data_IF_238405267943
#
_entry.id   IF_238405267943
#
_cell.length_a   1.000
_cell.length_b   1.000
_cell.length_c   1.000
_cell.angle_alpha   90.00
_cell.angle_beta   90.00
_cell.angle_gamma   90.00
#
_symmetry.space_group_name_H-M   'P 1'
#
loop_
_entity.id
_entity.type
_entity.pdbx_description
1 polymer ?
#
# COMPACT_ATOMS: atom_id res chain seq x y z
N UNK A 1 -12.47 23.83 19.85
CA UNK A 1 -13.06 22.52 18.82
C UNK A 1 -12.29 22.39 17.74
N UNK A 2 -11.39 21.41 17.62
CA UNK A 2 -11.52 20.72 16.94
C UNK A 2 -11.36 20.07 15.68
N UNK A 3 -12.06 20.83 14.50
CA UNK A 3 -12.21 20.19 13.44
C UNK A 3 -10.63 20.35 12.51
N UNK A 4 -9.88 19.04 12.73
CA UNK A 4 -9.39 18.98 11.93
C UNK A 4 -9.81 17.85 10.94
N UNK A 5 -9.79 18.63 9.59
CA UNK A 5 -10.47 17.97 8.83
C UNK A 5 -9.68 16.76 8.19
N UNK A 6 -10.30 15.63 8.53
CA UNK A 6 -9.73 14.59 7.89
C UNK A 6 -10.09 14.68 6.51
N UNK A 7 -9.26 14.95 5.07
CA UNK A 7 -9.51 14.74 4.13
C UNK A 7 -10.15 14.24 3.74
N UNK A 8 -11.72 13.70 2.81
CA UNK A 8 -12.61 12.66 3.16
C UNK A 8 -11.88 11.88 1.69
N UNK A 9 -11.26 11.92 0.81
CA UNK A 9 -11.28 11.31 0.24
C UNK A 9 -9.66 11.00 -0.13
N UNK A 10 -9.29 9.76 -0.81
CA UNK A 10 -8.34 8.97 -1.72
C UNK A 10 -8.27 8.77 -3.06
N UNK A 11 -7.56 9.68 -3.53
CA UNK A 11 -7.00 9.15 -4.85
C UNK A 11 -6.20 8.79 -5.51
N UNK A 12 -6.36 7.97 -6.14
CA UNK A 12 -4.96 7.36 -6.81
C UNK A 12 -5.11 7.18 -8.16
N UNK A 13 -3.88 7.17 -9.27
CA UNK A 13 -4.17 7.10 -10.33
C UNK A 13 -2.75 6.81 -11.07
N UNK A 14 -2.35 6.60 -12.66
CA UNK A 14 -1.57 6.72 -13.18
C UNK A 14 -1.29 7.86 -14.65
N UNK A 15 -0.32 8.04 -14.39
CA UNK A 15 -0.28 9.49 -15.29
C UNK A 15 0.93 8.73 -16.44
N UNK A 16 0.19 8.04 -17.64
CA UNK A 16 1.20 7.58 -18.80
C UNK A 16 1.32 8.82 -19.88
N UNK A 17 3.05 8.96 -20.42
CA UNK A 17 3.29 9.75 -21.36
C UNK A 17 3.78 10.85 -20.76
N UNK A 18 3.68 11.35 -19.45
CA UNK A 18 4.33 12.60 -18.47
C UNK A 18 5.65 13.09 -18.82
N UNK A 19 6.04 13.99 -19.62
CA UNK A 19 7.21 14.95 -19.41
C UNK A 19 7.14 15.68 -18.20
N UNK A 20 6.81 15.26 -17.24
CA UNK A 20 6.29 16.17 -15.59
C UNK A 20 7.28 15.16 -14.74
N UNK A 21 8.51 15.74 -14.04
CA UNK A 21 8.83 15.42 -13.48
C UNK A 21 8.47 15.41 -11.92
N UNK A 22 8.38 13.62 -11.36
CA UNK A 22 7.96 13.46 -10.34
C UNK A 22 8.07 14.63 -9.00
N UNK A 23 8.80 15.29 -8.56
CA UNK A 23 8.76 16.19 -7.67
C UNK A 23 8.00 17.72 -8.18
N UNK A 24 7.81 17.78 -9.60
CA UNK A 24 7.36 18.72 -10.00
C UNK A 24 5.47 18.77 -9.72
N UNK A 25 5.35 17.26 -10.07
CA UNK A 25 3.68 17.35 -9.63
C UNK A 25 3.68 17.26 -8.22
N UNK A 26 4.17 16.17 -7.42
CA UNK A 26 4.28 16.07 -6.11
C UNK A 26 4.31 18.21 -5.23
N UNK A 27 5.38 18.70 -5.85
CA UNK A 27 5.08 20.20 -5.17
C UNK A 27 3.68 20.56 -5.34
N UNK A 28 3.11 20.77 -7.10
CA UNK A 28 1.74 21.45 -7.23
C UNK A 28 0.64 20.35 -6.62
N UNK A 29 0.70 18.94 -6.30
CA UNK A 29 -0.17 18.43 -5.68
C UNK A 29 -0.56 19.04 -4.19
N UNK A 30 0.95 19.30 -3.28
CA UNK A 30 1.07 19.73 -1.98
C UNK A 30 0.47 21.09 -1.60
N UNK A 31 0.19 21.84 -2.72
CA UNK A 31 -0.81 22.65 -2.84
C UNK A 31 -2.39 22.40 -1.96
N UNK A 32 -3.32 21.38 -2.60
CA UNK A 32 -4.41 21.20 -2.80
C UNK A 32 -4.96 19.70 -1.52
N UNK A 33 -3.94 19.45 -1.46
CA UNK A 33 -3.66 17.97 -1.08
C UNK A 33 -2.57 18.06 0.40
N UNK A 34 -3.32 17.13 1.30
CA UNK A 34 -2.97 16.81 2.91
C UNK A 34 -1.32 16.12 2.37
N UNK A 35 -1.80 14.49 2.10
CA UNK A 35 -0.67 13.95 1.70
C UNK A 35 -0.65 13.02 0.65
N UNK A 36 0.71 13.41 -0.26
CA UNK A 36 0.92 13.51 -1.63
C UNK A 36 2.26 12.20 -1.61
N UNK A 37 1.64 11.40 -2.66
CA UNK A 37 3.32 10.62 -2.84
C UNK A 37 3.18 10.02 -4.57
N UNK A 38 4.20 10.52 -4.52
CA UNK A 38 4.30 10.23 -6.56
C UNK A 38 5.46 9.53 -7.38
N UNK A 39 5.37 8.74 -7.65
CA UNK A 39 6.29 7.90 -7.95
C UNK A 39 6.36 7.83 -9.37
N UNK A 40 8.00 7.57 -9.47
CA UNK A 40 8.19 7.46 -11.36
C UNK A 40 8.52 6.08 -11.51
N UNK A 41 7.49 5.35 -12.26
CA UNK A 41 7.75 4.51 -12.78
C UNK A 41 8.30 4.13 -14.53
N UNK A 42 9.33 3.59 -14.82
CA UNK A 42 9.97 3.83 -16.34
C UNK A 42 9.31 4.76 -17.49
N UNK A 43 8.16 4.62 -17.71
CA UNK A 43 6.86 5.37 -18.80
C UNK A 43 5.67 6.20 -18.12
N UNK A 44 5.59 5.79 -16.59
CA UNK A 44 4.40 6.24 -16.08
C UNK A 44 4.95 6.96 -14.39
N UNK A 45 4.20 7.84 -13.90
CA UNK A 45 4.15 8.49 -12.75
C UNK A 45 2.39 8.02 -12.36
N UNK A 46 2.84 7.66 -11.06
CA UNK A 46 1.59 7.02 -9.87
C UNK A 46 1.51 7.64 -8.86
N UNK A 47 0.48 8.05 -8.81
CA UNK A 47 -0.06 9.13 -7.96
C UNK A 47 -1.13 8.66 -6.84
N UNK A 48 -0.63 8.94 -5.61
CA UNK A 48 -1.81 8.61 -4.41
C UNK A 48 -1.61 10.14 -4.10
N UNK A 49 -2.54 10.16 -3.55
CA UNK A 49 -3.47 11.89 -2.68
C UNK A 49 -4.53 11.96 -2.01
N UNK A 50 -4.41 12.68 -1.08
CA UNK A 50 -6.05 12.75 0.04
C UNK A 50 -6.15 14.42 0.02
N UNK A 51 -7.42 14.31 -0.61
CA UNK A 51 -7.88 15.42 -0.72
C UNK A 51 -9.45 15.60 -0.51
N UNK A 52 -10.14 17.23 -0.28
CA UNK A 52 -11.52 17.28 -0.15
C UNK A 52 -11.72 17.56 -1.99
N UNK A 53 -11.16 18.07 -2.56
CA UNK A 53 -11.38 17.97 -3.82
C UNK A 53 -10.73 16.91 -5.14
N UNK A 54 -11.45 15.61 -5.00
CA UNK A 54 -10.71 14.93 -5.94
C UNK A 54 -10.94 15.17 -7.38
N UNK A 55 -11.95 16.30 -7.72
CA UNK A 55 -11.95 17.09 -9.19
C UNK A 55 -10.96 17.65 -9.75
N UNK A 56 -10.42 18.47 -8.97
CA UNK A 56 -8.76 19.76 -9.05
C UNK A 56 -8.38 18.83 -9.42
N UNK A 57 -7.60 17.92 -8.69
CA UNK A 57 -6.95 16.44 -8.71
C UNK A 57 -7.03 15.85 -10.10
N UNK A 58 -8.10 15.18 -10.68
CA UNK A 58 -8.35 15.34 -12.06
C UNK A 58 -8.09 16.14 -12.91
N UNK A 59 -8.20 17.92 -12.84
CA UNK A 59 -8.41 18.40 -13.88
C UNK A 59 -6.31 18.21 -13.98
N UNK A 60 -5.75 19.05 -12.65
CA UNK A 60 -4.22 19.03 -12.73
C UNK A 60 -3.92 17.47 -13.58
N UNK A 61 -4.23 16.33 -13.34
CA UNK A 61 -3.08 15.31 -13.94
C UNK A 61 -3.88 15.10 -15.11
N UNK A 62 -4.71 15.34 -16.02
CA UNK A 62 -4.94 15.39 -17.46
C UNK A 62 -3.71 16.41 -18.02
N UNK A 63 -3.91 17.21 -17.19
CA UNK A 63 -2.28 18.02 -17.89
C UNK A 63 -1.12 17.65 -18.06
N UNK A 64 -0.48 16.81 -17.09
CA UNK A 64 0.55 15.84 -17.26
C UNK A 64 0.62 14.51 -18.33
N UNK A 65 -0.80 14.00 -18.66
CA UNK A 65 -0.30 13.41 -19.20
C UNK A 65 -1.78 12.77 -19.54
N UNK A 66 -1.68 10.79 -20.05
CA UNK A 66 -2.98 10.46 -19.82
C UNK A 66 -3.35 9.02 -18.89
N UNK A 67 -4.19 9.71 -18.43
CA UNK A 67 -4.97 9.48 -16.78
C UNK A 67 -5.05 7.73 -16.79
N UNK A 68 -4.62 7.05 -16.52
CA UNK A 68 -4.90 5.19 -16.50
C UNK A 68 -5.28 5.10 -14.73
N UNK A 69 -5.56 4.26 -14.70
CA UNK A 69 -6.22 3.23 -13.02
C UNK A 69 -6.60 4.33 -12.03
N UNK A 70 -7.76 5.22 -12.14
CA UNK A 70 -8.23 6.24 -12.16
C UNK A 70 -9.21 5.79 -10.84
N UNK A 71 -8.72 5.76 -9.66
CA UNK A 71 -9.78 5.16 -8.20
C UNK A 71 -9.84 6.80 -7.49
N UNK A 72 -11.09 7.23 -6.83
CA UNK A 72 -11.63 7.93 -5.75
C UNK A 72 -11.97 6.99 -5.05
N UNK A 73 -11.94 6.93 -3.51
CA UNK A 73 -12.39 6.16 -2.60
C UNK A 73 -12.63 7.33 -1.87
N UNK A 74 -13.99 8.03 -0.86
CA UNK A 74 -14.56 8.16 0.11
C UNK A 74 -13.76 7.24 1.47
N UNK A 75 -12.97 7.98 2.05
CA UNK A 75 -12.58 7.64 3.23
C UNK A 75 -13.45 7.54 4.85
N UNK A 76 -14.07 8.43 4.00
CA UNK A 76 -15.27 8.83 5.64
C UNK A 76 -16.17 8.02 5.29
N UNK A 77 -16.78 6.86 4.26
CA UNK A 77 -17.49 5.70 3.77
C UNK A 77 -16.38 4.75 4.68
N UNK A 78 -15.23 4.94 3.58
CA UNK A 78 -14.69 3.84 4.47
C UNK A 78 -13.93 3.55 5.85
N UNK A 79 -14.38 4.85 6.88
CA UNK A 79 -14.42 5.18 7.87
C UNK A 79 -15.91 4.96 8.86
N UNK A 80 -16.67 5.19 8.01
CA UNK A 80 -18.15 4.74 8.52
C UNK A 80 -18.25 2.98 8.38
N UNK A 81 -17.80 2.44 7.47
CA UNK A 81 -17.65 1.10 7.32
C UNK A 81 -16.83 0.48 8.58
N UNK A 82 -15.82 1.28 8.88
CA UNK A 82 -15.12 1.17 9.99
C UNK A 82 -15.44 1.39 11.29
N UNK A 83 -16.02 2.31 11.63
CA UNK A 83 -16.82 2.58 12.94
C UNK A 83 -17.71 1.84 13.63
N UNK A 84 -18.03 1.09 12.84
CA UNK A 84 -18.84 -0.58 12.98
C UNK A 84 -17.53 -1.71 13.57
N UNK A 85 -16.19 -1.14 13.17
CA UNK A 85 -14.97 -1.68 13.97
C UNK A 85 -14.66 -0.77 15.01
N UNK A 86 -15.39 -1.27 16.10
CA UNK A 86 -14.48 -1.01 17.24
C UNK A 86 -13.64 -1.87 17.44
N UNK A 87 -12.71 -2.16 16.58
CA UNK A 87 -11.07 -2.04 16.91
C UNK A 87 -10.44 -2.68 15.37
N UNK A 88 -9.79 -1.47 14.50
CA UNK A 88 -8.41 -1.84 14.11
C UNK A 88 -7.78 -2.96 14.66
N UNK A 89 -7.58 -3.91 13.79
CA UNK A 89 -6.35 -5.20 14.29
C UNK A 89 -5.45 -4.21 14.48
N UNK A 90 -4.82 -4.65 16.13
CA UNK A 90 -3.48 -4.26 16.30
C UNK A 90 -2.28 -4.28 15.32
N UNK A 91 -2.45 -5.57 14.58
CA UNK A 91 -1.42 -5.84 13.42
C UNK A 91 -2.37 -6.71 11.91
N UNK A 92 -2.03 -6.53 11.39
CA UNK A 92 -2.29 -7.02 9.62
C UNK A 92 -1.31 -7.64 9.38
N UNK A 93 -1.83 -8.63 8.30
CA UNK A 93 -0.58 -9.36 7.64
C UNK A 93 -0.85 -9.13 6.51
N UNK A 94 -0.26 -8.23 5.39
CA UNK A 94 -0.44 -8.13 3.79
C UNK A 94 0.78 -8.96 3.21
N UNK A 95 0.21 -9.83 2.12
CA UNK A 95 1.01 -10.50 1.62
C UNK A 95 0.86 -10.20 -0.22
N UNK A 96 2.23 -10.18 -0.86
CA UNK A 96 1.90 -9.58 -2.19
C UNK A 96 2.01 -11.00 -3.19
N UNK A 97 1.07 -11.27 -4.09
CA UNK A 97 0.77 -12.59 -4.99
C UNK A 97 0.62 -12.32 -6.19
N UNK A 98 1.05 -13.50 -6.99
CA UNK A 98 1.36 -13.54 -8.35
C UNK A 98 0.27 -13.31 -9.12
N UNK A 99 -1.18 -13.84 -8.83
CA UNK A 99 -2.12 -14.24 -9.02
C UNK A 99 -3.50 -14.38 -8.05
N UNK A 100 -4.63 -14.96 -8.62
CA UNK A 100 -5.60 -14.43 -7.63
C UNK A 100 -5.60 -16.56 -7.24
N UNK A 101 -5.18 -17.09 -7.80
CA UNK A 101 -4.85 -18.46 -6.98
C UNK A 101 -4.35 -18.62 -5.54
N UNK A 102 -2.82 -17.89 -6.16
CA UNK A 102 -1.42 -17.56 -4.97
C UNK A 102 -2.52 -16.37 -4.04
N UNK A 103 -3.16 -15.55 -4.19
CA UNK A 103 -3.86 -14.55 -3.71
C UNK A 103 -4.46 -15.41 -2.50
N UNK A 104 -5.38 -16.30 -2.84
CA UNK A 104 -6.24 -16.98 -2.11
C UNK A 104 -5.85 -17.98 -1.14
N UNK A 105 -4.99 -18.72 -1.57
CA UNK A 105 -4.41 -19.81 -0.96
C UNK A 105 -3.30 -18.87 0.67
N UNK A 106 -2.65 -17.34 -0.12
CA UNK A 106 -2.26 -16.71 1.05
C UNK A 106 -3.34 -16.13 2.44
N UNK A 107 -4.55 -16.10 1.77
CA UNK A 107 -5.92 -15.71 2.45
C UNK A 107 -6.31 -16.81 3.53
N UNK A 108 -6.19 -18.01 2.88
CA UNK A 108 -6.63 -19.30 3.88
C UNK A 108 -5.14 -19.39 4.73
N UNK A 109 -4.17 -19.27 4.77
CA UNK A 109 -3.32 -19.22 5.67
C UNK A 109 -3.00 -18.08 6.77
N UNK A 110 -3.91 -16.66 6.58
CA UNK A 110 -3.62 -15.63 7.07
C UNK A 110 -3.90 -14.38 7.12
N UNK A 111 -3.34 -14.15 5.42
CA UNK A 111 -3.35 -13.07 5.05
C UNK A 111 -4.64 -12.09 4.85
N UNK A 112 -4.20 -10.88 5.77
CA UNK A 112 -5.75 -9.81 5.94
C UNK A 112 -5.62 -8.92 4.33
N UNK A 113 -4.73 -9.02 3.68
CA UNK A 113 -4.59 -8.05 2.45
C UNK A 113 -3.62 -8.87 1.39
N UNK A 114 -4.42 -9.05 0.47
CA UNK A 114 -3.13 -9.53 -0.60
C UNK A 114 -2.96 -8.09 -1.81
N UNK A 115 -2.14 -8.18 -2.02
CA UNK A 115 -1.01 -7.01 -2.78
C UNK A 115 -1.53 -8.11 -4.43
N UNK A 116 -1.64 -7.65 -5.57
CA UNK A 116 -0.96 -7.91 -6.51
C UNK A 116 0.26 -8.04 -6.41
N UNK A 117 1.27 -8.78 -7.57
CA UNK A 117 3.23 -8.45 -7.05
C UNK A 117 3.01 -9.97 -8.20
N UNK A 118 4.44 -10.15 -9.18
CA UNK A 118 4.83 -10.88 -9.55
C UNK A 118 6.29 -10.70 -9.88
N UNK A 119 7.37 -11.57 -10.05
CA UNK A 119 8.72 -11.25 -10.31
C UNK A 119 8.24 -10.54 -11.86
N UNK A 120 8.21 -10.43 -12.38
CA UNK A 120 7.54 -9.78 -14.23
C UNK A 120 7.04 -8.75 -13.63
N UNK A 121 6.10 -8.24 -13.03
CA UNK A 121 5.30 -7.17 -12.28
C UNK A 121 5.12 -7.21 -11.09
N UNK A 122 6.34 -6.57 -10.79
CA UNK A 122 6.73 -6.51 -9.05
C UNK A 122 5.58 -4.84 -9.04
N UNK A 123 5.24 -5.37 -7.57
CA UNK A 123 4.34 -4.30 -7.15
C UNK A 123 4.77 -2.92 -7.00
N UNK A 124 3.67 -1.70 -7.35
CA UNK A 124 4.37 -0.20 -7.00
C UNK A 124 4.68 0.06 -5.36
N UNK A 125 5.47 0.99 -5.07
CA UNK A 125 5.58 1.26 -3.62
C UNK A 125 3.99 1.80 -3.22
N UNK A 126 3.18 2.76 -4.33
CA UNK A 126 1.88 3.31 -4.63
C UNK A 126 0.93 2.36 -3.55
N UNK A 127 0.99 1.40 -4.90
CA UNK A 127 -0.11 0.22 -4.08
C UNK A 127 -0.06 -0.86 -2.55
N UNK A 128 1.46 -0.80 -2.35
CA UNK A 128 1.66 -0.74 -1.15
C UNK A 128 1.30 0.04 0.16
N UNK A 129 1.76 1.28 -0.28
CA UNK A 129 1.10 2.65 0.44
C UNK A 129 -0.34 1.94 0.69
N UNK A 130 -0.80 1.91 -0.39
CA UNK A 130 -2.58 1.95 -0.07
C UNK A 130 -3.23 0.99 0.80
N UNK A 131 -2.50 -0.22 0.37
CA UNK A 131 -2.97 -1.54 1.20
C UNK A 131 -2.49 -1.12 2.47
N UNK A 132 -1.53 -0.55 2.86
CA UNK A 132 -1.27 -0.21 4.34
C UNK A 132 -1.93 1.00 4.73
N UNK A 133 -2.39 1.59 4.12
CA UNK A 133 -3.58 2.59 4.10
C UNK A 133 -5.24 2.55 4.11
N UNK A 134 -5.26 0.78 4.28
CA UNK A 134 -6.81 1.10 4.07
C UNK A 134 -7.35 0.64 5.50
N UNK A 135 -6.80 1.14 6.18
CA UNK A 135 -7.12 1.42 7.94
C UNK A 135 -7.73 0.16 8.79
N UNK A 136 -7.06 -1.08 8.32
CA UNK A 136 -7.81 -2.34 8.74
C UNK A 136 -6.67 -2.68 9.94
N UNK A 137 -5.66 -2.11 10.39
CA UNK A 137 -4.72 -2.10 11.08
C UNK A 137 -3.91 -1.25 11.72
N UNK A 138 -3.37 -1.07 12.84
CA UNK A 138 -2.55 0.39 13.34
C UNK A 138 -1.14 -0.17 12.25
N UNK A 139 -0.15 -1.70 12.42
CA UNK A 139 0.45 -1.55 12.40
C UNK A 139 0.55 -3.00 11.31
N UNK A 140 1.62 -3.34 10.38
CA UNK A 140 1.46 -4.30 9.03
C UNK A 140 2.63 -5.21 9.02
N UNK A 141 2.73 -6.50 8.74
CA UNK A 141 3.51 -7.04 8.45
C UNK A 141 3.60 -7.49 6.84
N UNK A 142 4.44 -6.64 5.99
CA UNK A 142 4.71 -7.37 4.78
C UNK A 142 5.22 -8.27 3.84
N UNK A 143 4.43 -9.70 3.82
CA UNK A 143 5.57 -10.75 3.08
C UNK A 143 5.54 -10.99 1.51
N UNK A 144 6.73 -11.49 1.46
CA UNK A 144 6.67 -11.55 -0.69
C UNK A 144 7.92 -12.95 -0.63
N UNK A 145 7.42 -13.50 -1.18
CA UNK A 145 7.75 -14.71 -2.09
C UNK A 145 8.83 -14.82 -3.26
N UNK A 146 9.36 -13.14 -3.35
CA UNK A 146 10.56 -13.11 -4.46
C UNK A 146 11.55 -11.86 -3.97
N UNK A 147 12.74 -12.18 -4.27
CA UNK A 147 14.11 -11.11 -3.70
C UNK A 147 13.76 -10.25 -4.88
N UNK A 148 13.30 -10.58 -5.84
CA UNK A 148 12.79 -9.03 -6.76
C UNK A 148 12.30 -8.29 -6.06
N UNK A 149 11.38 -8.22 -5.35
CA UNK A 149 10.68 -7.11 -4.72
C UNK A 149 11.38 -6.23 -3.49
N UNK A 150 12.67 -6.56 -3.39
CA UNK A 150 13.43 -6.26 -2.08
C UNK A 150 13.87 -4.80 -1.83
N UNK A 151 13.78 -4.40 -3.12
CA UNK A 151 13.89 -2.56 -3.25
C UNK A 151 12.36 -1.71 -3.05
N UNK A 152 11.37 -2.61 -3.71
CA UNK A 152 10.25 -1.21 -3.71
C UNK A 152 9.66 -1.68 -2.23
N UNK A 153 9.65 -2.64 -1.39
CA UNK A 153 9.28 -3.32 -0.16
C UNK A 153 10.36 -2.25 1.06
N UNK A 154 11.71 -2.05 0.33
CA UNK A 154 12.31 -0.85 1.23
C UNK A 154 11.97 0.23 1.00
N UNK A 155 11.78 0.48 0.09
CA UNK A 155 11.29 2.19 -0.30
C UNK A 155 9.93 2.32 0.94
N UNK A 156 8.52 1.33 0.53
CA UNK A 156 7.32 1.62 1.25
C UNK A 156 7.92 1.63 2.42
N UNK A 157 8.05 0.76 2.88
CA UNK A 157 9.34 1.08 4.57
C UNK A 157 9.65 2.26 5.20
N UNK A 158 10.78 2.73 4.02
CA UNK A 158 11.00 4.39 4.31
C UNK A 158 9.85 4.79 4.51
N UNK A 159 8.55 5.07 3.72
CA UNK A 159 7.71 6.11 3.90
C UNK A 159 7.00 5.74 4.67
N UNK A 160 6.64 4.99 5.18
CA UNK A 160 5.33 3.63 6.49
C UNK A 160 5.95 3.88 7.65
N UNK A 161 7.56 3.57 8.28
CA UNK A 161 8.36 4.40 8.91
C UNK A 161 7.92 2.87 9.73
N UNK A 162 7.28 2.93 11.36
CA UNK A 162 7.35 2.02 12.30
C UNK A 162 5.99 1.27 12.17
N UNK A 163 5.17 1.56 10.87
CA UNK A 163 3.97 1.04 11.33
C UNK A 163 4.07 -0.11 10.39
N UNK A 164 5.50 -0.50 9.74
CA UNK A 164 5.10 -1.56 8.97
C UNK A 164 7.04 -2.23 8.79
N UNK A 165 6.53 -3.76 9.09
CA UNK A 165 7.65 -4.75 9.03
C UNK A 165 7.96 -5.84 7.77
N UNK A 166 9.15 -5.77 7.39
CA UNK A 166 8.83 -6.60 6.22
C UNK A 166 10.09 -7.95 6.28
N UNK A 167 8.84 -9.00 5.94
CA UNK A 167 9.70 -9.99 5.59
C UNK A 167 10.15 -10.14 4.07
N UNK A 168 10.62 -11.16 3.72
CA UNK A 168 11.35 -10.93 2.26
C UNK A 168 11.60 -12.76 2.62
N UNK A 169 11.10 -13.75 1.62
CA UNK A 169 10.78 -15.37 1.62
C UNK A 169 11.58 -15.12 0.02
N UNK A 170 12.35 -16.34 0.15
CA UNK A 170 12.99 -16.76 -1.16
C UNK A 170 12.22 -17.32 -2.58
N UNK A 171 11.28 -17.57 -1.93
CA UNK A 171 10.05 -18.22 -3.51
C UNK A 171 8.67 -18.49 -1.97
N UNK A 172 7.73 -18.78 -2.97
CA UNK A 172 6.45 -19.39 -2.76
C UNK A 172 6.02 -20.02 -1.33
N UNK A 173 6.80 -20.93 -1.33
CA UNK A 173 7.17 -22.11 -0.42
C UNK A 173 7.74 -21.68 0.84
N UNK A 174 8.73 -20.87 0.78
CA UNK A 174 8.85 -20.08 2.06
C UNK A 174 7.76 -19.22 2.44
N UNK A 175 6.89 -18.49 1.47
CA UNK A 175 6.43 -17.18 1.52
C UNK A 175 4.97 -18.12 2.58
N UNK A 176 4.78 -19.21 1.99
CA UNK A 176 3.61 -19.94 3.04
C UNK A 176 3.84 -19.90 4.00
N UNK A 177 5.09 -20.34 4.45
CA UNK A 177 5.49 -21.45 6.13
C UNK A 177 5.25 -19.88 6.82
N UNK A 178 6.06 -18.88 6.15
CA UNK A 178 5.83 -17.27 7.02
C UNK A 178 4.80 -16.92 6.97
N UNK A 179 3.71 -16.67 6.30
CA UNK A 179 2.28 -16.80 6.13
C UNK A 179 1.62 -17.00 7.81
N UNK A 180 2.02 -18.42 7.71
CA UNK A 180 1.10 -19.59 8.10
C UNK A 180 2.11 -19.46 9.89
N UNK A 181 2.57 -18.92 9.82
CA UNK A 181 3.28 -18.48 11.04
C UNK A 181 2.37 -16.47 11.89
N UNK A 182 1.69 -16.36 11.59
CA UNK A 182 0.88 -14.87 11.55
C UNK A 182 0.04 -15.60 12.74
N UNK A 183 0.13 -14.37 13.50
CA UNK A 183 -0.62 -14.58 14.99
C UNK A 183 -0.86 -13.16 14.98
N UNK A 184 -2.29 -12.80 15.33
CA UNK A 184 -2.91 -11.88 15.55
C UNK A 184 -2.40 -11.04 16.93
N UNK A 185 -2.24 -11.63 18.12
CA UNK A 185 -1.79 -11.51 18.90
C UNK A 185 -0.51 -10.72 19.47
N UNK A 186 0.27 -10.85 18.45
CA UNK A 186 1.86 -10.36 18.48
C UNK A 186 1.37 -9.30 17.56
N UNK A 187 2.70 -8.31 18.23
CA UNK A 187 3.21 -7.42 17.35
C UNK A 187 3.82 -7.55 15.82
N UNK A 188 3.60 -6.36 15.57
CA UNK A 188 4.22 -6.42 13.82
C UNK A 188 5.63 -7.33 13.88
N UNK A 189 6.42 -5.67 14.76
CA UNK A 189 7.73 -6.44 15.18
C UNK A 189 8.27 -8.19 15.44
N UNK A 190 6.97 -8.17 16.27
CA UNK A 190 7.18 -9.92 16.93
C UNK A 190 7.09 -11.05 15.82
N UNK A 191 5.89 -10.57 14.84
CA UNK A 191 5.45 -11.78 13.58
C UNK A 191 6.60 -11.16 13.27
N UNK A 192 7.35 -10.85 12.78
CA UNK A 192 8.18 -10.42 11.14
C UNK A 192 9.96 -10.86 12.20
N UNK A 193 9.78 -10.96 13.46
CA UNK A 193 10.75 -11.47 14.16
C UNK A 193 10.65 -13.30 13.79
N UNK A 194 9.82 -13.63 14.40
CA UNK A 194 9.39 -14.82 14.22
C UNK A 194 9.31 -15.78 12.85
N UNK A 195 8.63 -14.93 11.78
CA UNK A 195 8.97 -15.13 10.36
C UNK A 195 10.16 -15.19 10.14
N UNK A 196 11.22 -14.60 10.35
CA UNK A 196 12.70 -14.19 9.86
C UNK A 196 13.74 -15.66 10.15
N UNK A 197 13.18 -15.71 11.61
CA UNK A 197 14.01 -16.64 12.11
C UNK A 197 13.84 -18.37 11.32
N UNK A 198 12.59 -18.00 11.30
CA UNK A 198 11.74 -19.27 10.56
C UNK A 198 12.72 -19.77 8.77
N UNK A 199 12.61 -18.50 8.09
CA UNK A 199 13.89 -18.30 7.01
C UNK A 199 15.36 -18.34 6.62
N UNK A 200 15.87 -18.45 8.34
CA UNK A 200 17.02 -18.70 8.05
C UNK A 200 17.50 -19.91 8.17
#
# INVERSE_FOLDING_TARGET
PRRDLVRPYCVTFRVVGSKARARDVEHRLQEDCRFVAVVHDERSLLVHVHTDHPGVVVEQAIGWGKLRSFRVTDMAEAHALTADYESLLPVALLAVASDAARGLRLTELGANVIVPGSREECPSVAELLHAAHSDLARTYVIVAGDSSMELVLRQAKRILGERVELVLAKDEAEQDKAVALYDKKRTAKENAKAMRKLLE
#
